data_IF_229987073104
#
_entry.id   IF_229987073104
#
_cell.length_a   1.000
_cell.length_b   1.000
_cell.length_c   1.000
_cell.angle_alpha   90.00
_cell.angle_beta   90.00
_cell.angle_gamma   90.00
#
_symmetry.space_group_name_H-M   'P 1'
#
loop_
_entity.id
_entity.type
_entity.pdbx_description
1 polymer ?
#
# COMPACT_ATOMS: atom_id res chain seq x y z
N UNK A 1 -11.89 1.20 11.39
CA UNK A 1 -10.67 1.02 10.47
C UNK A 1 -10.92 0.50 9.01
N UNK A 2 -10.48 1.13 8.08
CA UNK A 2 -10.05 0.31 6.95
C UNK A 2 -9.56 -0.26 6.50
N UNK A 3 -9.29 -0.84 5.80
CA UNK A 3 -7.91 -1.94 4.94
C UNK A 3 -7.94 -1.08 3.48
N UNK A 4 -6.70 -0.76 3.05
CA UNK A 4 -6.61 -0.52 1.46
C UNK A 4 -5.06 -0.80 0.60
N UNK A 5 -5.03 -0.52 -0.25
CA UNK A 5 -3.95 -0.86 -1.34
C UNK A 5 -3.81 0.18 -1.61
N UNK A 6 -2.10 1.02 -1.27
CA UNK A 6 -1.50 2.28 -2.31
C UNK A 6 -0.79 2.04 -3.33
N UNK A 7 -1.14 2.16 -4.13
CA UNK A 7 -0.44 1.52 -5.39
C UNK A 7 0.94 2.50 -6.12
N UNK A 8 1.58 2.36 -5.78
CA UNK A 8 2.98 3.19 -6.34
C UNK A 8 3.65 2.95 -7.49
N UNK A 9 2.42 2.84 -8.44
CA UNK A 9 2.56 2.31 -9.62
C UNK A 9 3.67 1.49 -9.99
N UNK A 10 4.95 1.64 -11.21
CA UNK A 10 5.93 0.81 -11.41
C UNK A 10 7.18 2.04 -11.10
N UNK A 11 7.03 2.80 -10.07
CA UNK A 11 7.72 3.79 -9.50
C UNK A 11 8.47 2.85 -7.72
N UNK A 12 9.35 1.96 -8.09
CA UNK A 12 10.31 1.56 -6.99
C UNK A 12 10.51 2.45 -6.11
N UNK A 13 11.41 3.93 -6.45
CA UNK A 13 11.99 5.04 -5.60
C UNK A 13 10.68 5.12 -4.58
N UNK A 14 9.54 5.54 -5.50
CA UNK A 14 8.48 6.22 -4.68
C UNK A 14 8.13 4.86 -3.61
N UNK A 15 8.25 4.06 -3.72
CA UNK A 15 7.95 3.10 -3.13
C UNK A 15 8.45 3.11 -1.76
N UNK A 16 9.86 2.89 -2.27
CA UNK A 16 10.88 2.74 -0.99
C UNK A 16 10.93 4.04 -0.23
N UNK A 17 10.91 5.38 -0.97
CA UNK A 17 10.71 6.68 -0.01
C UNK A 17 9.25 6.20 1.06
N UNK A 18 7.91 5.93 0.38
CA UNK A 18 6.75 5.81 1.21
C UNK A 18 7.43 5.21 2.56
N UNK A 19 7.73 4.18 2.34
CA UNK A 19 8.25 2.91 3.24
C UNK A 19 9.27 3.56 4.29
N UNK A 20 10.38 3.91 3.97
CA UNK A 20 11.74 4.31 4.58
C UNK A 20 11.12 5.90 5.28
N UNK A 21 10.73 6.94 4.92
CA UNK A 21 10.35 7.98 5.24
C UNK A 21 9.10 7.85 6.20
N UNK A 22 7.82 6.70 6.36
CA UNK A 22 7.10 6.18 6.69
C UNK A 22 5.90 7.52 6.43
N UNK A 23 5.66 7.90 5.01
CA UNK A 23 4.92 8.95 4.89
C UNK A 23 3.55 8.00 3.14
N UNK A 24 2.41 8.25 2.97
CA UNK A 24 1.56 8.10 2.08
C UNK A 24 0.89 9.20 1.60
N UNK A 25 1.44 9.26 0.05
CA UNK A 25 0.44 10.07 -0.51
C UNK A 25 -0.68 10.23 -1.65
N UNK A 26 -1.38 10.40 -1.29
CA UNK A 26 -3.31 10.21 -2.38
C UNK A 26 -2.98 11.33 -3.29
N UNK A 27 -3.15 11.37 -4.36
CA UNK A 27 -3.67 11.98 -5.66
C UNK A 27 -5.04 12.71 -5.50
N UNK A 28 -6.03 11.58 -5.35
CA UNK A 28 -7.55 11.45 -5.06
C UNK A 28 -7.85 11.86 -3.51
N UNK A 29 -8.65 10.34 -3.59
CA UNK A 29 -9.35 9.81 -2.02
C UNK A 29 -8.36 10.13 -0.98
N UNK A 30 -8.64 10.60 0.02
CA UNK A 30 -7.92 11.08 1.40
C UNK A 30 -8.54 10.22 2.03
N UNK A 31 -7.49 9.14 2.85
CA UNK A 31 -7.73 8.28 3.58
C UNK A 31 -8.47 8.51 5.15
N UNK A 32 -8.68 7.89 5.75
CA UNK A 32 -9.20 8.20 7.68
C UNK A 32 -7.92 7.50 8.10
N UNK A 33 -7.98 8.82 9.29
CA UNK A 33 -6.63 8.48 10.18
C UNK A 33 -7.26 7.03 11.05
N UNK A 34 -6.06 6.04 10.77
CA UNK A 34 -6.37 4.98 12.04
C UNK A 34 -6.87 4.00 10.69
N UNK A 35 -6.93 4.48 9.03
CA UNK A 35 -7.01 3.32 7.88
C UNK A 35 -5.93 2.50 7.83
N UNK A 36 -5.74 0.90 7.86
CA UNK A 36 -4.29 0.21 7.28
C UNK A 36 -4.00 0.37 6.19
N UNK A 37 -2.86 0.83 5.23
CA UNK A 37 -2.34 1.13 4.04
C UNK A 37 -1.69 -0.30 3.92
N UNK A 38 -1.88 -1.26 2.89
CA UNK A 38 -0.65 -2.01 2.45
C UNK A 38 -0.03 -1.18 1.22
N UNK A 39 1.34 -0.95 1.24
CA UNK A 39 2.04 -0.03 0.31
C UNK A 39 2.40 -1.84 -0.84
N UNK A 40 2.20 -1.00 -2.18
CA UNK A 40 2.07 -2.20 -3.29
C UNK A 40 2.69 -1.48 -4.53
N UNK A 41 3.93 -1.98 -5.07
CA UNK A 41 4.42 -1.26 -6.43
C UNK A 41 4.70 -2.77 -7.28
N UNK A 42 4.55 -2.10 -8.62
CA UNK A 42 4.58 -3.19 -9.73
C UNK A 42 6.06 -3.32 -10.24
N UNK A 43 6.83 -4.14 -10.23
CA UNK A 43 8.14 -4.63 -10.54
C UNK A 43 8.58 -6.16 -11.15
N UNK A 44 8.98 -5.92 -12.84
CA UNK A 44 8.91 -6.42 -13.47
C UNK A 44 7.36 -7.11 -14.23
N UNK A 45 6.91 -6.23 -14.44
CA UNK A 45 5.34 -6.41 -14.93
C UNK A 45 4.57 -7.08 -13.73
N UNK A 46 4.93 -7.24 -12.43
CA UNK A 46 3.83 -8.09 -11.50
C UNK A 46 3.71 -7.09 -10.22
N UNK A 47 2.54 -6.99 -9.70
CA UNK A 47 2.34 -6.14 -8.45
C UNK A 47 2.52 -7.26 -7.42
N UNK A 48 3.43 -6.25 -6.20
CA UNK A 48 3.64 -6.67 -5.32
C UNK A 48 3.28 -5.63 -3.88
N UNK A 49 3.25 -6.92 -2.98
CA UNK A 49 2.83 -5.49 -1.22
C UNK A 49 4.40 -6.31 -0.99
N UNK A 50 4.98 -5.36 -0.06
CA UNK A 50 6.33 -5.21 0.64
C UNK A 50 6.37 -4.61 2.48
N UNK A 51 5.23 -3.54 2.46
CA UNK A 51 5.00 -2.87 3.45
C UNK A 51 3.61 -3.00 3.94
N UNK A 52 3.48 -2.07 5.18
CA UNK A 52 2.40 -1.56 5.69
C UNK A 52 2.14 -0.59 6.68
N UNK A 53 1.23 0.05 7.30
CA UNK A 53 1.53 1.18 8.28
C UNK A 53 -0.14 1.56 8.50
N UNK A 54 -0.25 2.27 9.25
CA UNK A 54 -1.69 2.99 9.84
C UNK A 54 -1.55 4.43 9.55
N UNK A 55 -2.49 4.71 8.62
CA UNK A 55 -2.68 6.69 8.67
C UNK A 55 -2.62 7.07 10.02
N UNK A 56 -1.64 7.87 9.95
CA UNK A 56 -1.67 8.94 11.55
C UNK A 56 -2.40 10.45 11.05
N UNK A 57 -1.09 11.14 11.44
CA UNK A 57 -1.98 12.73 11.31
C UNK A 57 -0.99 13.15 9.72
N UNK A 58 -2.20 14.21 9.53
CA UNK A 58 -1.29 14.73 7.89
C UNK A 58 -0.01 15.35 8.19
N UNK A 59 0.52 15.20 6.81
CA UNK A 59 1.92 15.56 6.85
C UNK A 59 2.57 16.83 5.58
N UNK A 60 3.15 17.53 5.63
CA UNK A 60 4.07 18.42 4.86
C UNK A 60 5.51 17.91 4.39
N UNK A 61 5.98 16.69 4.80
CA UNK A 61 6.85 15.97 4.10
C UNK A 61 6.88 14.57 3.42
N UNK A 62 6.98 15.56 2.09
CA UNK A 62 7.06 14.68 0.91
C UNK A 62 8.22 14.52 -0.26
N UNK A 63 9.00 13.50 0.45
CA UNK A 63 10.44 12.87 0.09
C UNK A 63 10.22 12.78 -1.50
N UNK A 64 9.18 12.34 -2.39
CA UNK A 64 8.85 12.32 -3.80
C UNK A 64 9.66 13.27 -4.65
N UNK A 65 10.46 13.04 -5.91
CA UNK A 65 10.87 14.06 -6.80
C UNK A 65 9.42 14.55 -7.50
N UNK A 66 8.24 13.95 -7.66
CA UNK A 66 6.95 14.16 -7.95
C UNK A 66 6.24 14.68 -6.89
N UNK A 67 6.23 15.12 -5.56
CA UNK A 67 5.36 15.68 -4.89
C UNK A 67 4.49 16.23 -4.86
N UNK A 68 4.42 16.99 -6.54
CA UNK A 68 3.08 17.79 -6.75
C UNK A 68 2.15 17.07 -7.01
N UNK A 69 2.03 15.61 -7.87
CA UNK A 69 0.99 14.78 -7.48
C UNK A 69 0.41 14.79 -6.62
N UNK A 70 0.79 14.76 -5.26
CA UNK A 70 0.11 14.27 -3.89
C UNK A 70 -0.97 15.20 -3.65
N UNK A 71 -1.94 15.64 -3.71
CA UNK A 71 -2.68 16.30 -2.69
C UNK A 71 -3.07 16.33 -0.81
N UNK A 72 -3.15 15.03 -0.50
CA UNK A 72 -3.02 14.93 0.65
C UNK A 72 -1.89 13.66 0.94
N UNK A 73 -1.76 14.24 2.11
CA UNK A 73 -0.08 13.24 2.38
C UNK A 73 -0.18 13.12 4.15
N UNK A 74 0.42 12.15 4.39
CA UNK A 74 -0.24 11.84 5.77
C UNK A 74 1.29 10.75 6.51
N UNK A 75 1.41 11.12 7.76
CA UNK A 75 2.82 9.98 8.33
C UNK A 75 1.59 8.62 8.25
N UNK A 76 2.68 7.53 8.30
CA UNK A 76 2.61 6.20 8.59
C UNK A 76 3.00 6.14 10.31
N UNK A 77 1.87 6.00 11.15
CA UNK A 77 2.41 4.52 12.17
C UNK A 77 2.64 3.19 11.91
N UNK A 78 3.35 2.40 12.99
CA UNK A 78 3.53 1.07 13.10
C UNK A 78 3.35 0.15 11.77
N UNK A 79 4.42 0.86 11.16
CA UNK A 79 5.21 0.48 9.64
C UNK A 79 5.70 -0.78 10.00
N UNK A 80 5.35 -1.80 9.39
CA UNK A 80 5.70 -3.24 9.51
C UNK A 80 6.10 -3.59 7.73
N UNK A 81 7.14 -4.69 7.90
CA UNK A 81 7.76 -4.85 6.21
C UNK A 81 7.55 -6.22 6.25
N UNK A 82 7.31 -7.16 5.23
CA UNK A 82 7.61 -8.13 4.68
C UNK A 82 8.73 -8.73 3.66
N UNK A 83 8.72 -9.82 3.18
CA UNK A 83 8.90 -10.44 1.95
C UNK A 83 8.11 -10.03 0.95
N UNK A 84 8.45 -9.54 0.04
CA UNK A 84 7.76 -9.08 -0.86
C UNK A 84 6.15 -10.43 -1.54
N UNK A 85 5.26 -10.24 -1.34
CA UNK A 85 4.64 -11.13 -1.93
C UNK A 85 3.79 -10.27 -3.04
N UNK A 86 2.89 -11.42 -4.15
CA UNK A 86 1.97 -11.06 -5.31
C UNK A 86 1.09 -10.59 -4.83
N UNK A 87 0.29 -9.51 -5.25
CA UNK A 87 -1.37 -9.53 -5.32
C UNK A 87 -1.98 -10.12 -6.78
N UNK A 88 -1.29 -10.54 -6.82
CA UNK A 88 -2.56 -11.22 -8.57
C UNK A 88 -3.11 -12.48 -7.69
N UNK A 89 -2.71 -13.26 -6.35
CA UNK A 89 -3.92 -13.90 -6.04
C UNK A 89 -5.46 -13.74 -5.40
N UNK A 90 -5.54 -12.29 -5.43
CA UNK A 90 -6.54 -11.26 -5.18
C UNK A 90 -7.77 -11.52 -6.45
N UNK A 91 -7.24 -12.09 -7.48
CA UNK A 91 -7.87 -11.86 -8.60
C UNK A 91 -8.91 -12.96 -7.95
N UNK A 92 -8.79 -14.18 -7.25
CA UNK A 92 -10.39 -15.05 -6.42
C UNK A 92 -10.88 -14.23 -6.20
N UNK A 93 -11.03 -13.33 -5.47
CA UNK A 93 -12.02 -12.26 -4.67
C UNK A 93 -12.65 -11.05 -5.43
N UNK A 94 -12.17 -10.83 -6.75
CA UNK A 94 -12.33 -9.84 -7.69
C UNK A 94 -12.48 -9.83 -8.99
N UNK A 95 -12.71 -11.12 -9.24
CA UNK A 95 -13.04 -11.94 -11.03
C UNK A 95 -11.90 -11.06 -11.54
N UNK A 96 -12.39 -10.83 -12.80
CA UNK A 96 -11.95 -9.86 -13.83
C UNK A 96 -11.54 -8.65 -13.60
N UNK A 97 -12.20 -8.15 -12.31
CA UNK A 97 -12.23 -6.50 -12.38
C UNK A 97 -11.21 -6.57 -11.13
N UNK A 98 -10.94 -7.37 -10.60
CA UNK A 98 -9.61 -7.17 -8.97
C UNK A 98 -9.03 -6.34 -9.23
N UNK A 99 -8.40 -6.09 -10.17
CA UNK A 99 -7.44 -4.47 -9.89
C UNK A 99 -8.20 -3.30 -10.03
N UNK A 100 -9.45 -3.09 -10.90
CA UNK A 100 -9.96 -1.84 -10.27
C UNK A 100 -10.56 -1.91 -9.53
N UNK A 101 -11.22 -2.62 -8.72
CA UNK A 101 -11.59 -3.41 -7.25
C UNK A 101 -10.54 -2.87 -6.01
N UNK A 102 -9.10 -3.34 -6.27
CA UNK A 102 -8.26 -3.50 -4.94
C UNK A 102 -7.49 -2.52 -5.06
N UNK A 103 -6.89 -2.19 -6.53
CA UNK A 103 -5.71 -1.27 -6.58
C UNK A 103 -6.03 0.13 -6.88
N UNK A 104 -7.34 0.60 -7.33
CA UNK A 104 -7.64 1.53 -7.98
C UNK A 104 -7.93 3.30 -6.81
N UNK A 105 -7.04 3.72 -6.42
CA UNK A 105 -7.61 5.03 -5.81
C UNK A 105 -7.19 4.99 -4.47
N UNK A 106 -7.16 3.52 -4.33
CA UNK A 106 -6.40 3.28 -2.87
C UNK A 106 -7.83 3.43 -1.89
N UNK A 107 -8.86 2.86 -2.51
CA UNK A 107 -10.22 2.48 -2.11
C UNK A 107 -10.55 1.41 -1.26
N UNK A 108 -11.48 1.47 0.11
CA UNK A 108 -11.54 0.61 0.89
C UNK A 108 -11.61 -0.72 0.42
N UNK A 109 -11.48 -1.68 1.22
CA UNK A 109 -11.47 -2.79 0.42
C UNK A 109 -12.87 -3.65 1.93
N UNK A 110 -13.83 -3.60 0.84
CA UNK A 110 -14.64 -4.37 1.17
C UNK A 110 -15.11 -5.58 1.68
N UNK A 111 -14.82 -6.62 1.01
CA UNK A 111 -14.23 -7.79 0.91
C UNK A 111 -13.45 -8.65 1.94
N UNK A 112 -13.94 -9.22 3.30
CA UNK A 112 -13.27 -9.43 4.26
C UNK A 112 -12.57 -10.92 4.01
N UNK A 113 -13.07 -11.88 2.92
CA UNK A 113 -12.27 -12.97 2.45
C UNK A 113 -10.68 -12.34 2.26
N UNK A 114 -10.30 -10.90 1.08
CA UNK A 114 -9.34 -10.38 0.23
C UNK A 114 -8.38 -9.88 1.33
N UNK A 115 -9.48 -9.03 2.93
CA UNK A 115 -8.46 -9.17 3.58
C UNK A 115 -7.77 -9.75 4.61
N UNK A 116 -8.24 -10.65 4.69
CA UNK A 116 -7.71 -11.42 5.70
C UNK A 116 -6.40 -12.56 5.01
N UNK A 117 -6.79 -12.65 3.44
CA UNK A 117 -5.82 -13.07 2.43
C UNK A 117 -4.56 -12.19 2.77
N UNK A 118 -4.88 -11.35 2.39
CA UNK A 118 -3.79 -10.02 2.86
C UNK A 118 -2.83 -10.21 4.05
N UNK A 119 -3.58 -9.92 4.85
CA UNK A 119 -3.16 -10.26 6.28
C UNK A 119 -2.22 -11.53 6.73
N UNK A 120 -2.97 -12.74 6.16
CA UNK A 120 -2.24 -13.77 6.26
C UNK A 120 -1.07 -13.73 5.27
N UNK A 121 -1.34 -13.58 4.59
CA UNK A 121 0.35 -13.42 3.74
C UNK A 121 1.15 -12.46 4.07
N UNK A 122 0.99 -11.82 4.38
CA UNK A 122 1.95 -10.79 5.01
C UNK A 122 2.29 -11.51 6.38
N UNK A 123 1.64 -11.66 7.42
CA UNK A 123 2.06 -12.31 8.66
C UNK A 123 3.45 -13.50 8.31
N UNK A 124 2.83 -14.57 7.29
CA UNK A 124 3.58 -15.53 6.89
C UNK A 124 4.92 -15.05 6.46
N UNK A 125 5.14 -13.69 5.73
CA UNK A 125 6.15 -13.23 4.77
C UNK A 125 6.76 -12.18 6.11
N UNK A 126 6.84 -11.55 7.37
CA UNK A 126 6.85 -10.62 7.98
C UNK A 126 8.85 -10.56 8.11
N UNK A 127 9.54 -9.73 7.93
CA UNK A 127 10.28 -9.45 8.19
C UNK A 127 11.08 -8.02 9.04
N UNK A 128 12.08 -7.95 10.12
CA UNK A 128 12.51 -6.83 10.59
C UNK A 128 12.45 -5.81 9.39
N UNK A 129 13.08 -5.53 8.38
CA UNK A 129 13.44 -4.61 7.76
C UNK A 129 12.54 -5.06 6.31
N UNK A 130 12.67 -3.86 5.51
CA UNK A 130 12.14 -3.82 4.41
C UNK A 130 13.19 -4.56 3.36
N UNK A 131 12.74 -4.74 2.45
CA UNK A 131 13.18 -5.98 1.41
C UNK A 131 13.41 -4.78 0.18
N UNK A 132 14.43 -4.94 -0.06
CA UNK A 132 14.72 -4.74 -1.58
C UNK A 132 14.49 -5.32 -2.77
N UNK A 133 13.62 -4.94 -3.89
CA UNK A 133 13.62 -5.39 -5.23
C UNK A 133 14.89 -5.79 -5.68
#
# INVERSE_FOLDING_TARGET
>A
MNIRILHCGDNLRNYYLCAEHRVAGFSGLSPARGDLIYLAVKFNGISYIGAKGVIDDPTNDKPWPDASKYKYVFRLKDVEYCKPFEIQPLSKFGGSYWAAKFLQASKPIKVPEATLFLENEFVKNHTEALVKF
#
